data_IF_879891198968
#
_entry.id   IF_879891198968
#
_cell.length_a   1.000
_cell.length_b   1.000
_cell.length_c   1.000
_cell.angle_alpha   90.00
_cell.angle_beta   90.00
_cell.angle_gamma   90.00
#
_symmetry.space_group_name_H-M   'P 1'
#
loop_
_entity.id
_entity.type
_entity.pdbx_description
1 polymer ?
#
# COMPACT_ATOMS: atom_id res chain seq x y z
N UNK A 1 -12.90 -16.84 20.05
CA UNK A 1 -11.56 -16.85 19.00
C UNK A 1 -12.37 -16.21 18.24
N UNK A 2 -11.51 -15.26 17.89
CA UNK A 2 -12.10 -13.97 16.92
C UNK A 2 -11.83 -14.62 15.65
N UNK A 3 -13.44 -14.06 14.50
CA UNK A 3 -13.14 -14.66 13.30
C UNK A 3 -12.69 -13.28 12.52
N UNK A 4 -12.13 -14.31 11.98
CA UNK A 4 -11.07 -13.43 10.87
C UNK A 4 -12.36 -12.96 9.49
N UNK A 5 -12.88 -11.98 8.82
CA UNK A 5 -13.58 -11.45 8.19
C UNK A 5 -12.74 -11.11 7.08
N UNK A 6 -11.65 -10.50 7.42
CA UNK A 6 -10.70 -9.69 6.18
C UNK A 6 -9.83 -11.09 5.32
N UNK A 7 -10.03 -10.89 4.08
CA UNK A 7 -9.16 -11.20 3.33
C UNK A 7 -7.51 -10.82 2.91
N UNK A 8 -6.41 -11.49 3.06
CA UNK A 8 -5.13 -10.58 3.16
C UNK A 8 -5.18 -9.85 1.78
N UNK A 9 -4.48 -8.73 1.63
CA UNK A 9 -4.04 -8.08 0.83
C UNK A 9 -2.77 -8.53 0.03
N UNK A 10 -2.57 -9.32 -1.24
CA UNK A 10 -1.24 -9.85 -1.38
C UNK A 10 -0.64 -9.04 -2.39
N UNK A 11 0.68 -8.51 -2.20
CA UNK A 11 1.54 -7.48 -2.91
C UNK A 11 2.69 -8.76 -3.12
N UNK A 12 3.23 -8.26 -4.39
CA UNK A 12 4.34 -9.37 -5.23
C UNK A 12 4.54 -8.88 -6.74
N UNK A 13 5.55 -9.25 -7.14
CA UNK A 13 6.50 -8.64 -8.25
C UNK A 13 5.73 -9.22 -9.17
N UNK A 14 4.96 -10.53 -9.27
CA UNK A 14 3.94 -11.48 -10.37
C UNK A 14 2.43 -10.93 -10.17
N UNK A 15 2.14 -10.13 -9.29
CA UNK A 15 0.98 -9.91 -8.79
C UNK A 15 1.01 -8.38 -9.81
N UNK A 16 -0.40 -8.02 -10.34
CA UNK A 16 -1.30 -6.86 -10.80
C UNK A 16 -1.40 -5.86 -9.79
N UNK A 17 -0.31 -5.34 -8.93
CA UNK A 17 -0.75 -4.56 -7.39
C UNK A 17 0.74 -3.31 -7.62
N UNK A 18 0.14 -2.30 -7.05
CA UNK A 18 0.87 -1.11 -6.97
C UNK A 18 0.77 -0.19 -5.91
N UNK A 19 1.37 0.54 -5.15
CA UNK A 19 0.93 1.56 -4.17
C UNK A 19 1.50 2.64 -4.34
N UNK A 20 0.43 3.28 -4.31
CA UNK A 20 0.22 5.08 -4.22
C UNK A 20 0.57 5.57 -2.90
N UNK A 21 1.14 6.60 -2.54
CA UNK A 21 1.07 7.42 -1.86
C UNK A 21 0.96 8.66 -1.77
N UNK A 22 0.38 9.84 -1.15
CA UNK A 22 0.23 11.30 -1.31
C UNK A 22 -0.15 12.03 0.07
N UNK A 23 -0.45 13.38 -0.04
CA UNK A 23 -1.22 13.61 1.03
C UNK A 23 -2.55 13.14 0.68
N UNK A 24 -3.51 13.49 1.60
CA UNK A 24 -5.02 13.75 1.88
C UNK A 24 -5.69 14.84 0.53
N UNK A 25 -6.30 14.07 0.05
CA UNK A 25 -7.31 14.91 -1.01
C UNK A 25 -8.50 15.56 -0.52
N UNK A 26 -8.70 15.73 1.05
CA UNK A 26 -9.50 16.54 1.59
C UNK A 26 -10.55 15.42 1.82
N UNK A 27 -11.15 14.39 1.49
CA UNK A 27 -12.71 13.74 1.67
C UNK A 27 -12.49 12.11 2.13
N UNK A 28 -12.54 11.52 3.09
CA UNK A 28 -12.91 12.54 4.39
C UNK A 28 -12.37 13.30 5.15
N UNK A 29 -10.65 12.85 4.94
CA UNK A 29 -9.53 13.63 5.76
C UNK A 29 -9.79 14.85 5.48
N UNK A 30 -9.22 15.92 6.24
CA UNK A 30 -8.66 17.21 5.50
C UNK A 30 -7.19 17.24 5.65
N UNK A 31 -6.39 16.44 6.64
CA UNK A 31 -5.06 16.33 7.03
C UNK A 31 -4.61 14.55 6.87
N UNK A 32 -3.20 15.00 7.07
CA UNK A 32 -2.58 13.28 6.75
C UNK A 32 -2.53 13.15 5.21
N UNK A 33 -2.07 11.46 5.12
CA UNK A 33 -1.31 11.20 4.34
C UNK A 33 -2.27 9.61 4.11
N UNK A 34 -2.72 9.57 2.30
CA UNK A 34 -2.86 8.31 1.95
C UNK A 34 -1.84 7.15 1.55
N UNK A 35 -1.98 6.18 2.00
CA UNK A 35 -1.50 5.18 0.92
C UNK A 35 -2.45 3.91 0.57
N UNK A 36 -2.45 3.85 -0.74
CA UNK A 36 -3.42 3.09 -1.56
C UNK A 36 -2.66 2.15 -2.27
N UNK A 37 -3.49 0.93 -1.55
CA UNK A 37 -2.83 -0.57 -2.55
C UNK A 37 -4.08 -0.72 -3.92
N UNK A 38 -3.40 -0.66 -4.87
CA UNK A 38 -4.41 -0.56 -6.29
C UNK A 38 -3.81 -2.00 -6.72
N UNK A 39 -5.43 -1.98 -7.59
CA UNK A 39 -5.13 -3.12 -8.78
C UNK A 39 -5.09 -3.00 -10.06
N UNK A 40 -4.03 -2.82 -11.18
CA UNK A 40 -3.51 -2.95 -11.99
C UNK A 40 -3.90 -3.52 -13.22
N UNK A 41 -4.57 -3.07 -14.36
CA UNK A 41 -4.65 -3.89 -15.34
C UNK A 41 -3.74 -5.02 -16.11
N UNK A 42 -2.83 -4.57 -15.74
CA UNK A 42 -1.57 -5.35 -16.29
C UNK A 42 -0.45 -5.53 -15.40
N UNK A 43 0.53 -6.26 -15.64
CA UNK A 43 2.03 -6.39 -14.54
C UNK A 43 2.64 -4.85 -15.03
N UNK A 44 3.34 -4.72 -14.46
CA UNK A 44 3.80 -3.68 -14.39
C UNK A 44 5.34 -4.00 -13.76
N UNK A 45 6.83 -4.22 -14.91
CA UNK A 45 8.17 -4.87 -14.02
C UNK A 45 8.34 -3.58 -12.99
N UNK A 46 9.02 -4.01 -11.87
CA UNK A 46 9.83 -3.54 -11.03
C UNK A 46 10.46 -2.21 -11.58
N UNK A 47 10.96 -1.13 -11.11
CA UNK A 47 11.69 0.20 -11.23
C UNK A 47 10.66 0.82 -12.28
N UNK A 48 9.40 0.15 -12.95
CA UNK A 48 8.48 0.81 -13.92
C UNK A 48 7.34 1.76 -13.07
N UNK A 49 7.21 2.48 -14.09
CA UNK A 49 6.28 3.48 -13.42
C UNK A 49 4.55 2.96 -14.16
N UNK A 50 3.55 3.48 -12.98
CA UNK A 50 2.16 3.02 -13.82
C UNK A 50 1.66 4.24 -13.68
N UNK A 51 0.67 4.25 -14.95
CA UNK A 51 -0.48 5.68 -15.41
C UNK A 51 -1.16 5.07 -14.59
N UNK A 52 -2.01 6.37 -14.51
CA UNK A 52 -3.99 6.51 -14.16
C UNK A 52 -4.62 5.39 -14.95
N UNK A 53 -3.95 5.27 -16.47
CA UNK A 53 -4.90 3.91 -17.39
C UNK A 53 -4.78 2.85 -16.55
N UNK A 54 -3.75 2.79 -16.24
CA UNK A 54 -3.17 1.12 -15.59
C UNK A 54 -4.06 0.83 -14.31
N UNK A 55 -4.70 1.81 -13.56
CA UNK A 55 -5.61 1.80 -12.24
C UNK A 55 -6.94 0.66 -13.24
N UNK A 56 -7.27 -0.44 -12.16
CA UNK A 56 -8.20 -0.85 -12.29
C UNK A 56 -8.89 -0.76 -11.12
N UNK A 57 -9.11 -0.39 -10.23
CA UNK A 57 -9.30 -0.22 -9.03
C UNK A 57 -8.59 -0.12 -7.66
N UNK A 58 -9.04 0.13 -6.47
CA UNK A 58 -8.68 0.23 -4.98
C UNK A 58 -8.81 -0.39 -4.22
N UNK A 59 -7.83 -1.40 -3.80
CA UNK A 59 -8.28 -2.70 -2.65
C UNK A 59 -8.18 -2.49 -1.82
N UNK A 60 -7.44 -1.01 -1.19
CA UNK A 60 -7.71 -0.42 0.16
C UNK A 60 -6.21 0.30 -0.02
N UNK A 61 -7.30 1.61 1.12
CA UNK A 61 -6.87 2.50 1.73
C UNK A 61 -5.99 2.66 3.21
N UNK A 62 -4.83 3.21 3.38
CA UNK A 62 -4.33 3.31 5.06
C UNK A 62 -4.28 4.66 5.02
N UNK A 63 -5.03 5.52 6.16
CA UNK A 63 -4.74 6.98 6.26
C UNK A 63 -4.18 7.34 7.22
N UNK A 64 -3.03 8.12 7.61
CA UNK A 64 -1.90 8.26 8.85
C UNK A 64 -2.12 9.57 8.80
N UNK A 65 -2.89 9.77 10.25
CA UNK A 65 -3.76 10.97 10.61
C UNK A 65 -2.03 11.89 11.00
N UNK A 66 -0.64 11.08 11.39
CA UNK A 66 0.52 12.20 11.56
C UNK A 66 1.38 11.69 11.63
N UNK A 67 2.86 12.21 11.40
CA UNK A 67 3.94 11.94 10.45
C UNK A 67 4.54 10.65 11.64
N UNK A 68 4.21 10.95 12.98
CA UNK A 68 4.70 10.21 13.91
C UNK A 68 4.33 8.45 13.20
N UNK A 69 3.09 8.16 13.33
CA UNK A 69 2.93 6.85 12.84
C UNK A 69 3.08 6.36 11.29
N UNK A 70 3.70 7.00 10.18
CA UNK A 70 4.40 7.04 9.10
C UNK A 70 5.44 6.86 9.85
N UNK A 71 6.19 7.40 10.32
CA UNK A 71 8.06 6.55 10.77
C UNK A 71 7.67 5.62 10.97
N UNK A 72 6.56 5.13 12.04
CA UNK A 72 6.42 3.48 12.84
C UNK A 72 6.08 2.31 12.12
N UNK A 73 5.76 3.35 10.97
CA UNK A 73 5.39 2.14 9.86
C UNK A 73 6.36 1.36 9.03
N UNK A 74 7.47 2.80 8.72
CA UNK A 74 8.66 2.57 8.00
C UNK A 74 9.43 1.28 9.27
N UNK A 75 9.55 1.95 10.39
CA UNK A 75 10.41 1.50 11.23
C UNK A 75 10.33 -0.43 11.13
N UNK A 76 8.74 -0.25 11.51
CA UNK A 76 8.12 -1.75 11.21
C UNK A 76 8.31 -2.82 10.27
N UNK A 77 8.17 -2.35 8.84
CA UNK A 77 8.43 -2.51 7.28
C UNK A 77 9.93 -2.85 7.87
N UNK A 78 11.01 -1.89 7.97
CA UNK A 78 12.50 -2.17 7.51
C UNK A 78 12.74 -3.24 8.93
N UNK A 79 12.17 -3.34 10.12
CA UNK A 79 12.44 -4.91 10.63
C UNK A 79 12.12 -6.17 10.08
N UNK A 80 10.54 -6.21 8.88
CA UNK A 80 9.84 -7.33 8.76
C UNK A 80 11.42 -7.92 7.40
N UNK A 81 11.82 -6.16 6.72
CA UNK A 81 12.87 -6.95 5.67
C UNK A 81 14.31 -7.27 6.10
N UNK A 82 14.71 -6.90 7.61
CA UNK A 82 15.56 -7.39 8.11
C UNK A 82 15.76 -8.50 8.33
N UNK A 83 14.65 -8.91 8.64
CA UNK A 83 13.62 -10.52 8.91
C UNK A 83 13.99 -11.51 8.55
N UNK A 84 13.59 -10.69 6.87
CA UNK A 84 13.14 -11.35 5.84
C UNK A 84 14.09 -12.33 5.50
N UNK A 85 14.03 -13.80 5.45
CA UNK A 85 15.45 -15.06 4.81
C UNK A 85 15.15 -15.28 3.22
N UNK A 86 15.77 -14.85 2.65
CA UNK A 86 16.47 -15.44 1.27
C UNK A 86 15.79 -16.48 1.04
N UNK A 87 15.48 -17.01 0.28
CA UNK A 87 15.43 -18.13 -0.51
C UNK A 87 16.40 -18.61 -1.34
#
# INVERSE_FOLDING_TARGET
>A
MARRTDLPIMIGKNLKKGILAGPSMGHPFKTGADLYIIRLNKRIPSGQSFTDEDIEGVNAMIHFCDRESVKRTIDVLTEVLLKWKEE
#
